data_IF_519051606688
#
_entry.id   IF_519051606688
#
_cell.length_a   1.000
_cell.length_b   1.000
_cell.length_c   1.000
_cell.angle_alpha   90.00
_cell.angle_beta   90.00
_cell.angle_gamma   90.00
#
_symmetry.space_group_name_H-M   'P 1'
#
loop_
_entity.id
_entity.type
_entity.pdbx_description
1 polymer ?
#
# COMPACT_ATOMS: atom_id res chain seq x y z
N UNK A 1 35.76 24.85 17.93
CA UNK A 1 35.88 23.40 18.07
C UNK A 1 35.50 23.23 17.81
N UNK A 2 35.10 23.50 17.93
CA UNK A 2 35.25 22.28 18.44
C UNK A 2 35.16 21.44 18.11
N UNK A 3 35.29 21.92 17.69
CA UNK A 3 34.82 20.71 17.63
C UNK A 3 34.86 21.07 17.82
N UNK A 4 35.32 21.35 17.01
CA UNK A 4 34.94 20.42 17.52
C UNK A 4 34.52 19.90 17.13
N UNK A 5 35.16 20.47 16.85
CA UNK A 5 35.15 19.18 16.74
C UNK A 5 34.71 18.82 16.68
N UNK A 6 35.08 19.56 16.16
CA UNK A 6 34.67 18.50 16.44
C UNK A 6 34.96 18.05 16.41
N UNK A 7 34.68 18.48 15.91
CA UNK A 7 34.37 16.82 15.90
C UNK A 7 34.33 16.68 15.58
N UNK A 8 34.61 16.49 15.83
CA UNK A 8 34.28 15.83 15.28
C UNK A 8 34.23 15.15 15.68
N UNK A 9 34.17 14.75 15.52
CA UNK A 9 34.01 13.84 16.48
C UNK A 9 34.50 13.52 17.39
N UNK A 10 34.25 14.06 18.46
CA UNK A 10 34.79 13.41 19.89
C UNK A 10 33.59 12.89 20.84
N UNK A 11 33.38 13.06 21.67
CA UNK A 11 32.40 12.25 22.80
C UNK A 11 31.10 13.53 22.41
N UNK A 12 31.34 14.50 22.08
CA UNK A 12 30.31 15.06 21.55
C UNK A 12 29.79 14.07 20.13
N UNK A 13 31.01 13.92 19.62
CA UNK A 13 30.22 13.22 17.90
C UNK A 13 29.85 11.74 18.70
N UNK A 14 30.43 10.75 19.93
CA UNK A 14 29.60 9.68 19.81
C UNK A 14 28.44 9.99 20.04
N UNK A 15 27.69 10.95 21.14
CA UNK A 15 26.39 11.09 21.24
C UNK A 15 25.65 11.83 20.11
N UNK A 16 26.47 12.23 19.46
CA UNK A 16 25.65 13.00 17.83
C UNK A 16 25.74 11.55 17.19
N UNK A 17 26.17 10.54 17.17
CA UNK A 17 26.19 9.11 16.58
C UNK A 17 25.00 9.02 16.93
N UNK A 18 24.56 8.66 18.15
CA UNK A 18 23.51 7.93 18.91
C UNK A 18 22.59 8.46 18.18
N UNK A 19 22.25 10.15 18.37
CA UNK A 19 21.19 10.30 18.12
C UNK A 19 20.98 10.24 16.22
N UNK A 20 22.20 10.25 15.76
CA UNK A 20 21.82 9.87 14.13
C UNK A 20 21.50 8.50 13.83
N UNK A 21 21.67 7.68 14.93
CA UNK A 21 21.17 6.09 14.92
C UNK A 21 19.79 6.41 14.71
N UNK A 22 19.30 6.69 15.92
CA UNK A 22 17.73 6.82 16.05
C UNK A 22 17.10 7.48 15.06
N UNK A 23 17.50 8.45 14.18
CA UNK A 23 16.81 9.50 13.24
C UNK A 23 16.81 8.43 12.03
N UNK A 24 18.15 7.75 11.98
CA UNK A 24 17.81 6.84 10.80
C UNK A 24 16.98 6.13 10.58
N UNK A 25 16.87 5.12 12.16
CA UNK A 25 15.49 4.23 12.22
C UNK A 25 14.37 5.10 11.69
N UNK A 26 14.08 5.83 12.66
CA UNK A 26 12.98 7.39 12.36
C UNK A 26 12.80 7.38 10.72
N UNK A 27 14.70 7.68 10.13
CA UNK A 27 14.14 7.76 8.75
C UNK A 27 13.90 6.38 8.24
N UNK A 28 14.41 5.18 8.00
CA UNK A 28 13.84 4.20 7.52
C UNK A 28 12.61 3.55 7.87
N UNK A 29 11.90 3.90 9.35
CA UNK A 29 10.81 3.39 9.20
C UNK A 29 9.55 4.27 8.69
N UNK A 30 9.94 5.50 8.56
CA UNK A 30 9.45 6.51 7.00
C UNK A 30 9.25 6.24 5.84
N UNK A 31 10.76 5.46 5.78
CA UNK A 31 10.46 5.53 4.12
C UNK A 31 9.57 4.00 3.48
N UNK A 32 9.49 2.76 4.89
CA UNK A 32 8.64 1.94 4.92
C UNK A 32 7.21 2.17 4.71
N UNK A 33 6.91 3.16 5.60
CA UNK A 33 5.61 3.92 5.71
C UNK A 33 5.15 4.50 4.37
N UNK A 34 6.10 4.96 3.64
CA UNK A 34 5.85 5.48 2.39
C UNK A 34 5.96 4.16 1.25
N UNK A 35 6.67 3.56 1.43
CA UNK A 35 6.54 2.31 0.51
C UNK A 35 4.89 1.54 0.58
N UNK A 36 4.56 1.83 2.20
CA UNK A 36 3.21 0.63 1.93
C UNK A 36 2.28 1.89 1.18
N UNK A 37 2.28 3.32 1.47
CA UNK A 37 1.75 4.16 0.97
C UNK A 37 1.60 4.53 -0.72
N UNK A 38 2.92 3.61 -1.63
CA UNK A 38 2.90 3.52 -2.84
C UNK A 38 1.95 2.45 -2.99
N UNK A 39 1.77 1.12 -2.12
CA UNK A 39 1.27 0.21 -2.98
C UNK A 39 -0.60 0.72 -2.94
N UNK A 40 -1.09 0.19 -4.40
CA UNK A 40 -2.62 1.07 -4.00
C UNK A 40 -3.16 -0.37 -4.47
N UNK A 41 -4.43 -0.29 -3.78
CA UNK A 41 -5.42 -1.67 -3.57
C UNK A 41 -6.70 -0.37 -4.77
N UNK A 42 -7.37 -1.78 -5.23
CA UNK A 42 -8.34 -1.25 -6.43
C UNK A 42 -9.20 -2.33 -6.73
N UNK A 43 -10.40 -2.05 -6.93
CA UNK A 43 -11.65 -3.07 -6.72
C UNK A 43 -12.28 -2.98 -8.13
N UNK A 44 -12.19 -4.01 -9.07
CA UNK A 44 -12.85 -3.78 -10.60
C UNK A 44 -14.19 -3.69 -10.56
N UNK A 45 -14.83 -2.44 -10.64
CA UNK A 45 -16.49 -1.70 -10.63
C UNK A 45 -17.34 -2.70 -11.79
N UNK A 46 -16.76 -2.37 -12.48
CA UNK A 46 -17.31 -2.91 -14.07
C UNK A 46 -15.70 -3.11 -15.49
N UNK A 47 -16.03 -3.83 -16.38
CA UNK A 47 -15.38 -4.07 -17.30
C UNK A 47 -16.46 -4.06 -18.80
N UNK A 48 -15.63 -3.28 -19.61
CA UNK A 48 -16.05 -2.67 -20.78
C UNK A 48 -15.47 -2.21 -21.78
N UNK A 49 -15.08 -2.24 -22.64
CA UNK A 49 -14.98 -1.73 -24.04
C UNK A 49 -13.04 -2.28 -23.94
N UNK A 50 -12.31 -3.30 -23.50
CA UNK A 50 -10.95 -3.57 -23.14
C UNK A 50 -10.50 -2.04 -21.89
N UNK A 51 -11.43 -1.93 -20.98
CA UNK A 51 -10.87 -1.18 -20.06
C UNK A 51 -11.91 -1.68 -18.62
N UNK A 52 -10.94 -1.42 -17.88
CA UNK A 52 -11.33 -2.15 -16.27
C UNK A 52 -11.89 -0.62 -15.80
N UNK A 53 -13.10 -0.32 -15.23
CA UNK A 53 -13.40 0.69 -14.17
C UNK A 53 -12.93 0.22 -13.03
N UNK A 54 -12.41 0.96 -12.08
CA UNK A 54 -11.52 0.57 -10.79
C UNK A 54 -11.72 1.28 -10.02
N UNK A 55 -12.45 1.36 -8.57
CA UNK A 55 -12.39 2.18 -7.79
C UNK A 55 -11.22 2.21 -6.46
N UNK A 56 -10.20 3.17 -6.50
CA UNK A 56 -9.39 3.36 -5.82
C UNK A 56 -9.46 3.12 -4.43
N UNK A 57 -9.33 1.82 -3.23
CA UNK A 57 -9.99 2.06 -1.99
C UNK A 57 -9.14 3.46 -1.10
N UNK A 58 -7.82 3.86 -1.31
CA UNK A 58 -7.44 4.65 -0.74
C UNK A 58 -8.34 6.41 -0.69
N UNK A 59 -8.29 6.07 -2.17
CA UNK A 59 -9.03 7.56 -2.51
C UNK A 59 -10.50 7.88 -2.38
N UNK A 60 -11.08 6.24 -2.93
CA UNK A 60 -12.30 6.38 -3.24
C UNK A 60 -12.39 7.16 -4.87
N UNK A 61 -11.73 7.44 -5.49
CA UNK A 61 -11.66 7.64 -6.71
C UNK A 61 -11.87 6.67 -8.09
N UNK A 62 -13.11 6.83 -9.21
CA UNK A 62 -12.57 6.06 -10.24
C UNK A 62 -11.54 5.84 -11.30
N UNK A 63 -11.20 4.83 -11.46
CA UNK A 63 -9.87 4.78 -13.06
C UNK A 63 -9.90 3.91 -13.48
N UNK A 64 -9.56 4.62 -14.84
CA UNK A 64 -9.97 3.21 -15.85
C UNK A 64 -8.58 2.89 -16.23
N UNK A 65 -8.71 1.44 -16.45
CA UNK A 65 -7.07 0.98 -16.46
C UNK A 65 -7.48 -0.64 -17.40
N UNK A 66 -6.34 0.01 -19.01
CA UNK A 66 -6.30 -1.20 -20.17
C UNK A 66 -6.82 -2.64 -19.34
N UNK A 67 -6.80 -3.18 -19.97
CA UNK A 67 -7.09 -4.39 -19.70
C UNK A 67 -6.04 -5.29 -19.67
N UNK A 68 -5.55 -5.01 -20.91
CA UNK A 68 -3.70 -5.44 -21.33
C UNK A 68 -3.06 -5.29 -20.29
N UNK A 69 -3.05 -4.13 -19.33
CA UNK A 69 -2.04 -4.08 -17.96
C UNK A 69 -2.18 -4.70 -16.78
N UNK A 70 -3.41 -5.72 -17.14
CA UNK A 70 -4.24 -6.38 -15.81
C UNK A 70 -3.71 -7.90 -16.34
N UNK A 71 -3.54 -8.66 -14.57
CA UNK A 71 -3.83 -10.13 -15.34
C UNK A 71 -4.49 -11.03 -15.62
N UNK A 72 -4.89 -11.89 -16.36
CA UNK A 72 -5.67 -12.65 -16.88
C UNK A 72 -6.84 -12.60 -16.33
N UNK A 73 -6.82 -13.21 -14.80
CA UNK A 73 -8.00 -13.94 -14.16
C UNK A 73 -8.54 -12.72 -13.69
N UNK A 74 -9.35 -11.53 -14.45
CA UNK A 74 -9.70 -10.71 -13.99
C UNK A 74 -11.35 -10.58 -13.93
N UNK A 75 -12.20 -9.94 -13.06
CA UNK A 75 -13.38 -10.16 -13.52
C UNK A 75 -14.10 -8.78 -12.24
N UNK A 76 -15.51 -8.78 -12.73
CA UNK A 76 -15.73 -7.58 -11.58
C UNK A 76 -15.77 -7.87 -10.10
N UNK A 77 -15.52 -7.15 -9.59
CA UNK A 77 -15.41 -7.55 -8.16
C UNK A 77 -13.72 -7.93 -7.53
N UNK A 78 -12.71 -8.39 -8.54
CA UNK A 78 -11.27 -8.44 -8.69
C UNK A 78 -10.73 -7.29 -7.71
N UNK A 79 -10.22 -7.60 -6.99
CA UNK A 79 -8.95 -7.01 -5.75
C UNK A 79 -8.01 -6.95 -7.09
N UNK A 80 -7.30 -5.45 -7.11
CA UNK A 80 -6.07 -5.80 -8.02
C UNK A 80 -4.83 -4.80 -6.70
N UNK A 81 -4.06 -5.03 -6.52
CA UNK A 81 -2.72 -4.41 -5.92
C UNK A 81 -1.66 -3.85 -6.74
N UNK A 82 -1.55 -2.69 -6.89
CA UNK A 82 -0.66 -2.06 -7.69
C UNK A 82 0.91 -1.61 -7.30
N UNK A 83 2.22 -2.54 -7.65
CA UNK A 83 2.91 -2.14 -6.77
C UNK A 83 4.21 -2.73 -7.64
N UNK A 84 5.06 -1.73 -7.80
CA UNK A 84 6.70 -2.11 -8.08
C UNK A 84 6.04 -1.64 -9.93
N UNK A 85 5.18 -0.95 -10.16
CA UNK A 85 4.61 -0.81 -11.80
C UNK A 85 3.59 -1.68 -12.35
N UNK A 86 3.80 -2.90 -11.52
CA UNK A 86 2.68 -3.99 -12.23
C UNK A 86 1.35 -3.89 -11.23
N UNK A 87 0.13 -4.60 -11.65
CA UNK A 87 -1.14 -4.65 -11.20
C UNK A 87 -1.55 -6.00 -10.92
N UNK A 88 -1.51 -6.68 -9.61
CA UNK A 88 -1.08 -7.87 -9.15
C UNK A 88 -2.96 -8.05 -8.49
N UNK A 89 -3.20 -9.50 -8.58
CA UNK A 89 -4.98 -10.00 -8.00
C UNK A 89 -4.38 -10.06 -6.66
N UNK A 90 -4.98 -9.36 -5.55
CA UNK A 90 -4.79 -9.56 -4.34
C UNK A 90 -5.46 -10.81 -4.03
N UNK A 91 -5.40 -11.94 -3.68
CA UNK A 91 -6.37 -12.73 -3.26
C UNK A 91 -6.50 -13.11 -1.59
N UNK A 92 -5.88 -12.09 -1.01
CA UNK A 92 -6.02 -12.50 0.51
C UNK A 92 -6.82 -11.08 0.85
N UNK A 93 -6.59 -9.85 0.45
CA UNK A 93 -7.65 -9.17 1.09
C UNK A 93 -9.25 -9.47 -0.55
N UNK A 94 -9.26 -9.63 -1.31
CA UNK A 94 -10.12 -10.60 -1.96
C UNK A 94 -11.16 -11.14 -1.13
N UNK A 95 -10.14 -12.47 -0.80
CA UNK A 95 -11.05 -13.34 0.56
C UNK A 95 -11.67 -12.65 1.59
N UNK A 96 -10.82 -11.60 2.41
CA UNK A 96 -11.54 -10.75 3.51
C UNK A 96 -12.41 -10.27 3.19
N UNK A 97 -12.77 -9.46 1.55
CA UNK A 97 -14.35 -8.78 1.61
C UNK A 97 -15.29 -9.69 1.62
N UNK A 98 -15.55 -10.69 0.84
CA UNK A 98 -16.02 -11.67 0.60
C UNK A 98 -16.38 -12.85 2.17
N UNK A 99 -15.26 -12.87 3.34
CA UNK A 99 -16.21 -13.34 3.97
C UNK A 99 -17.14 -12.22 4.48
N UNK A 100 -16.43 -10.61 4.55
CA UNK A 100 -17.05 -9.84 5.75
C UNK A 100 -18.59 -9.60 4.85
N UNK A 101 -18.92 -9.60 3.97
CA UNK A 101 -20.19 -9.76 3.02
C UNK A 101 -20.87 -11.19 3.34
N UNK A 102 -20.21 -11.92 3.24
CA UNK A 102 -21.07 -13.19 3.74
C UNK A 102 -21.29 -12.83 5.14
N UNK A 103 -20.30 -12.78 6.21
CA UNK A 103 -20.75 -12.54 7.70
C UNK A 103 -22.52 -11.51 7.64
N UNK A 104 -21.95 -10.39 6.58
CA UNK A 104 -23.56 -9.50 6.76
C UNK A 104 -24.50 -10.33 6.29
N UNK A 105 -24.42 -11.42 5.14
CA UNK A 105 -25.62 -11.49 4.68
C UNK A 105 -26.01 -12.71 6.04
N UNK A 106 -25.31 -13.09 6.64
CA UNK A 106 -25.49 -14.05 7.78
C UNK A 106 -25.96 -13.52 8.20
N UNK A 107 -25.77 -12.60 9.30
CA UNK A 107 -26.85 -11.36 10.18
C UNK A 107 -28.08 -11.14 9.78
N UNK A 108 -28.19 -10.67 8.06
CA UNK A 108 -29.62 -10.26 8.03
C UNK A 108 -30.59 -11.10 7.95
N UNK A 109 -29.69 -12.74 7.38
CA UNK A 109 -30.67 -14.37 7.29
C UNK A 109 -31.11 -14.68 8.62
N UNK A 110 -30.61 -14.57 9.71
CA UNK A 110 -30.61 -14.80 11.15
C UNK A 110 -31.20 -13.70 11.94
N UNK A 111 -31.51 -12.64 11.69
CA UNK A 111 -32.40 -11.89 12.10
C UNK A 111 -34.15 -12.17 12.10
#
# INVERSE_FOLDING_TARGET
MQIQNNNYVTNENLDYLHKEKNNFESFIQNILKEFKLMEEIFVIDRIENNIAVCENRSTGKMTEIEISKLPTDIKEGSVLKYENGEYKIDIEEQKNIEERIKEKMRNIWNN
#
